data_IF_090083710811
#
_entry.id   IF_090083710811
#
_cell.length_a   1.000
_cell.length_b   1.000
_cell.length_c   1.000
_cell.angle_alpha   90.00
_cell.angle_beta   90.00
_cell.angle_gamma   90.00
#
_symmetry.space_group_name_H-M   'P 1'
#
loop_
_entity.id
_entity.type
_entity.pdbx_description
1 polymer ?
#
# COMPACT_ATOMS: atom_id res chain seq x y z
N UNK A 1 -7.66 9.07 0.62
CA UNK A 1 -6.72 10.16 0.87
C UNK A 1 -6.72 10.00 2.31
N UNK A 2 -5.47 10.23 3.25
CA UNK A 2 -4.98 10.11 3.99
C UNK A 2 -4.52 12.09 4.23
N UNK A 3 -5.36 12.74 5.32
CA UNK A 3 -4.89 13.72 6.34
C UNK A 3 -3.39 13.95 6.56
N UNK A 4 -1.93 14.30 6.94
CA UNK A 4 -1.01 14.27 8.08
C UNK A 4 -1.60 14.05 9.35
N UNK A 5 -1.07 12.99 10.24
CA UNK A 5 -1.05 12.02 11.18
C UNK A 5 -2.65 11.59 11.48
N UNK A 6 -3.41 11.82 10.50
CA UNK A 6 -4.58 10.42 10.13
C UNK A 6 -3.92 8.93 10.05
N UNK A 7 -5.18 8.62 10.98
CA UNK A 7 -4.89 6.93 11.03
C UNK A 7 -6.16 6.39 10.49
N UNK A 8 -5.86 5.23 9.62
CA UNK A 8 -6.76 4.40 9.44
C UNK A 8 -6.77 3.10 9.24
N UNK A 9 -7.95 1.96 9.69
CA UNK A 9 -7.84 0.80 10.06
C UNK A 9 -8.32 0.42 8.33
N UNK A 10 -7.66 -0.48 7.57
CA UNK A 10 -7.80 -1.54 6.60
C UNK A 10 -8.21 -2.57 6.52
N UNK A 11 -9.24 -3.41 6.58
CA UNK A 11 -9.41 -4.90 6.71
C UNK A 11 -8.88 -5.24 4.90
N UNK A 12 -7.95 -6.66 4.82
CA UNK A 12 -7.82 -6.63 3.51
C UNK A 12 -7.15 -8.12 3.49
N UNK A 13 -7.88 -8.79 2.19
CA UNK A 13 -7.76 -10.34 2.53
C UNK A 13 -7.19 -10.67 0.87
N UNK A 14 -5.58 -10.94 0.59
CA UNK A 14 -4.61 -11.59 -0.40
C UNK A 14 -5.91 -12.91 -0.23
N UNK A 15 -6.16 -12.86 -1.45
CA UNK A 15 -7.02 -14.20 -2.20
C UNK A 15 -6.22 -14.88 -3.70
N UNK A 16 -4.93 -14.50 -3.48
CA UNK A 16 -4.12 -14.87 -3.98
C UNK A 16 -2.58 -15.03 -3.93
N UNK A 17 -1.90 -15.97 -3.51
CA UNK A 17 -0.38 -15.82 -3.41
C UNK A 17 0.35 -14.82 -4.38
N UNK A 18 1.41 -14.11 -3.55
CA UNK A 18 2.44 -13.74 -4.52
C UNK A 18 2.59 -11.97 -3.54
N UNK A 19 3.52 -11.14 -4.11
CA UNK A 19 3.95 -10.52 -3.84
C UNK A 19 2.53 -9.06 -3.91
N UNK A 20 2.05 -8.42 -3.15
CA UNK A 20 0.83 -7.51 -3.62
C UNK A 20 1.51 -6.08 -2.92
N UNK A 21 1.37 -5.60 -3.94
CA UNK A 21 2.05 -3.71 -4.01
C UNK A 21 1.17 -2.97 -2.76
N UNK A 22 1.51 -2.44 -2.16
CA UNK A 22 1.10 -1.38 -0.98
C UNK A 22 1.93 0.43 -1.57
N UNK A 23 1.18 0.84 -2.69
CA UNK A 23 1.83 2.09 -2.83
C UNK A 23 0.54 3.13 -2.82
N UNK A 24 1.54 4.76 -2.24
CA UNK A 24 0.60 6.16 -2.53
C UNK A 24 0.29 6.09 -4.11
N UNK A 25 -0.87 6.66 -4.20
CA UNK A 25 -1.55 6.52 -5.44
C UNK A 25 -1.42 8.01 -6.23
N UNK A 26 -0.69 8.86 -5.84
CA UNK A 26 0.06 9.87 -5.89
C UNK A 26 1.34 9.60 -6.75
N UNK A 27 1.09 9.58 -8.08
CA UNK A 27 2.51 9.41 -8.93
C UNK A 27 3.67 8.96 -8.63
N UNK A 28 3.80 10.90 -8.51
CA UNK A 28 5.35 11.32 -7.94
C UNK A 28 5.98 10.95 -6.84
N UNK A 29 4.59 10.66 -5.72
CA UNK A 29 5.08 9.85 -4.41
C UNK A 29 5.44 8.39 -4.68
N UNK A 30 4.86 7.30 -5.43
CA UNK A 30 4.95 6.44 -5.65
C UNK A 30 6.66 6.04 -6.70
N UNK A 31 6.65 6.85 -7.71
CA UNK A 31 8.07 7.18 -8.36
C UNK A 31 9.04 7.49 -7.29
N UNK A 32 8.87 8.14 -6.08
CA UNK A 32 9.64 9.09 -5.26
C UNK A 32 9.99 7.73 -4.17
N UNK A 33 9.60 6.28 -4.23
CA UNK A 33 9.82 5.03 -3.75
C UNK A 33 8.58 4.95 -2.16
N UNK A 34 7.64 5.52 -2.56
CA UNK A 34 6.70 5.64 -1.17
C UNK A 34 5.64 4.19 -1.76
N UNK A 35 6.10 3.22 -1.50
CA UNK A 35 5.94 2.21 -2.16
C UNK A 35 6.38 0.66 -0.78
N UNK A 36 5.74 -0.44 -0.53
CA UNK A 36 6.67 -1.68 0.10
C UNK A 36 4.96 -2.58 -1.28
N UNK A 37 5.89 -4.13 -0.57
CA UNK A 37 5.23 -5.41 -0.80
C UNK A 37 4.81 -6.23 0.56
N UNK A 38 3.98 -6.57 0.48
CA UNK A 38 3.39 -7.60 1.50
C UNK A 38 3.24 -9.14 0.60
N UNK A 39 3.91 -9.98 1.46
CA UNK A 39 4.04 -11.27 0.17
C UNK A 39 2.80 -12.30 1.13
N UNK A 40 3.01 -12.72 0.62
CA UNK A 40 1.73 -13.98 0.80
C UNK A 40 2.07 -15.52 0.16
N UNK A 41 1.72 -16.37 0.84
CA UNK A 41 2.71 -17.72 0.33
C UNK A 41 1.48 -18.27 -0.24
#
# INVERSE_FOLDING_TARGET
LLAPAEQAEIAFVADNPGDWMLHCHILEHKFGGMSGFIRTA
#
